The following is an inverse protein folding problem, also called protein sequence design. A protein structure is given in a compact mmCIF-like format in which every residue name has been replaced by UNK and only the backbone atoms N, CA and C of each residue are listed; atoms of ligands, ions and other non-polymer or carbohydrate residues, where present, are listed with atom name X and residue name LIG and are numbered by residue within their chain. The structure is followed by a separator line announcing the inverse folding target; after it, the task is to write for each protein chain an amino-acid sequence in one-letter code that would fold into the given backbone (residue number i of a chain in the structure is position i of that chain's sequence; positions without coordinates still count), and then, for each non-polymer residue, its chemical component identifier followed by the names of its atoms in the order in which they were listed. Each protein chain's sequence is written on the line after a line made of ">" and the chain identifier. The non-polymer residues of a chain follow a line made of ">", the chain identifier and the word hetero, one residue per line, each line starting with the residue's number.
data_IF_742634176310
#
_entry.id   IF_742634176310
#
_cell.length_a   1.000
_cell.length_b   1.000
_cell.length_c   1.000
_cell.angle_alpha   90.00
_cell.angle_beta   90.00
_cell.angle_gamma   90.00
#
_symmetry.space_group_name_H-M   'P 1'
#
loop_
_entity.id
_entity.type
_entity.pdbx_description
1 polymer ?
#
# COMPACT_ATOMS: atom_id res chain seq x y z
N UNK A 1 1.41 17.06 42.56
CA UNK A 1 2.72 17.40 41.30
C UNK A 1 1.78 17.54 40.01
N UNK A 2 1.41 19.04 39.52
CA UNK A 2 0.96 19.13 38.14
C UNK A 2 1.83 19.53 37.18
N UNK A 3 1.20 18.24 36.12
CA UNK A 3 1.83 17.98 34.48
C UNK A 3 1.56 19.19 34.16
N UNK A 4 2.09 20.30 33.66
CA UNK A 4 1.59 21.52 32.81
C UNK A 4 2.16 20.75 31.52
N UNK A 5 1.80 19.94 31.02
CA UNK A 5 1.68 19.34 29.38
C UNK A 5 1.13 20.34 28.25
N UNK A 6 2.19 21.53 28.04
CA UNK A 6 2.67 22.51 27.35
C UNK A 6 2.19 21.82 25.49
N UNK A 7 0.44 22.64 25.54
CA UNK A 7 0.58 22.56 24.07
C UNK A 7 0.80 23.75 23.40
N UNK A 8 2.34 23.60 22.69
CA UNK A 8 3.08 24.33 21.87
C UNK A 8 2.16 24.10 20.70
N UNK A 9 2.29 25.38 20.04
CA UNK A 9 1.44 25.20 18.68
C UNK A 9 2.69 23.95 17.56
N UNK A 10 1.78 23.44 17.02
CA UNK A 10 2.84 22.35 16.31
C UNK A 10 3.12 23.30 15.00
N UNK A 11 4.01 23.85 14.91
CA UNK A 11 4.88 24.29 14.08
C UNK A 11 4.71 23.57 12.59
N UNK A 12 3.60 23.47 12.17
CA UNK A 12 3.49 23.18 10.25
C UNK A 12 4.06 24.24 9.94
N UNK A 13 5.04 23.25 8.93
CA UNK A 13 5.99 24.16 8.45
C UNK A 13 5.12 24.87 6.91
N UNK A 14 4.67 25.18 6.80
CA UNK A 14 4.02 26.01 5.61
C UNK A 14 4.68 25.79 4.41
N UNK A 15 5.95 25.96 4.37
CA UNK A 15 7.07 25.80 2.88
C UNK A 15 7.84 24.86 2.79
N UNK A 16 7.90 23.80 3.86
CA UNK A 16 8.72 22.08 4.04
C UNK A 16 7.70 21.21 3.96
N UNK A 17 7.06 20.85 3.36
CA UNK A 17 5.98 19.70 2.93
C UNK A 17 5.60 19.20 1.89
N UNK A 18 6.16 17.57 1.82
CA UNK A 18 6.71 16.70 0.81
C UNK A 18 5.22 16.10 0.72
N UNK A 19 4.81 16.13 -1.05
CA UNK A 19 3.73 15.05 -1.49
C UNK A 19 4.32 13.82 -1.50
N UNK A 20 3.36 13.02 -0.34
CA UNK A 20 3.69 11.24 -0.82
C UNK A 20 2.72 10.57 -1.26
N UNK A 21 2.96 10.16 -2.39
CA UNK A 21 1.90 8.99 -3.50
C UNK A 21 2.10 7.73 -2.77
N UNK A 22 1.09 7.16 -2.46
CA UNK A 22 0.91 5.55 -1.99
C UNK A 22 0.58 5.11 -3.03
N UNK A 23 1.19 4.10 -3.47
CA UNK A 23 0.51 3.22 -4.97
C UNK A 23 0.44 1.91 -4.79
N UNK A 24 -0.54 1.19 -4.71
CA UNK A 24 -1.03 -0.09 -4.77
C UNK A 24 -0.32 -0.68 -6.30
N UNK A 25 0.73 -1.68 -6.22
CA UNK A 25 0.27 -2.54 -7.56
C UNK A 25 -0.47 -2.89 -8.13
N UNK A 26 -0.66 -3.25 -9.48
CA UNK A 26 -2.12 -3.43 -10.29
C UNK A 26 -2.05 -4.93 -9.82
N UNK A 27 -3.18 -6.00 -10.60
CA UNK A 27 -3.75 -7.02 -10.65
C UNK A 27 -2.26 -7.98 -11.14
N UNK A 28 -1.99 -8.64 -10.26
CA UNK A 28 -1.08 -9.71 -10.10
C UNK A 28 -1.85 -11.15 -10.29
N UNK A 29 -1.44 -12.13 -10.92
CA UNK A 29 -1.90 -13.44 -11.55
C UNK A 29 -1.99 -14.26 -10.06
N UNK A 30 -1.90 -13.99 -9.18
CA UNK A 30 -1.59 -14.35 -7.42
C UNK A 30 -3.47 -13.50 -7.04
N UNK A 31 -3.85 -12.52 -7.09
CA UNK A 31 -5.19 -11.84 -7.33
C UNK A 31 -6.29 -12.71 -7.62
N UNK A 32 -6.32 -13.06 -9.28
CA UNK A 32 -7.16 -13.80 -10.04
C UNK A 32 -7.27 -15.45 -9.16
N UNK A 33 -6.46 -15.90 -9.18
CA UNK A 33 -6.36 -17.29 -8.89
C UNK A 33 -6.54 -17.55 -7.38
N UNK A 34 -6.47 -16.60 -6.39
CA UNK A 34 -6.69 -16.40 -4.84
C UNK A 34 -7.91 -16.23 -4.77
N UNK A 35 -8.57 -15.40 -5.78
CA UNK A 35 -10.06 -14.86 -5.88
C UNK A 35 -11.14 -16.28 -6.26
N UNK A 36 -10.38 -16.99 -7.21
CA UNK A 36 -11.00 -18.43 -7.22
C UNK A 36 -10.76 -19.62 -6.62
N UNK A 37 -9.86 -19.25 -5.76
CA UNK A 37 -9.02 -20.43 -4.94
C UNK A 37 -8.64 -19.76 -3.66
N UNK A 38 -8.94 -19.37 -2.40
CA UNK A 38 -8.33 -19.13 -1.60
C UNK A 38 -7.10 -19.52 -1.07
N UNK A 39 -6.68 -20.91 -1.45
CA UNK A 39 -5.27 -21.48 -1.22
C UNK A 39 -4.03 -20.95 -2.05
N UNK A 40 -4.44 -20.60 -2.90
CA UNK A 40 -3.66 -20.14 -4.04
C UNK A 40 -2.75 -18.99 -3.24
N UNK A 41 -3.01 -18.69 -2.95
CA UNK A 41 -2.39 -17.24 -1.95
C UNK A 41 -1.49 -17.91 -1.32
N UNK A 42 -1.36 -18.90 -0.46
CA UNK A 42 -0.26 -19.73 0.03
C UNK A 42 0.62 -20.84 -1.18
N UNK A 43 0.18 -20.55 -2.03
CA UNK A 43 1.19 -21.53 -3.05
C UNK A 43 2.30 -20.45 -3.48
N UNK A 44 3.86 -21.44 -3.36
CA UNK A 44 5.03 -20.74 -3.57
C UNK A 44 4.91 -20.76 -5.15
N UNK A 45 4.00 -21.06 -5.66
CA UNK A 45 4.28 -20.86 -7.96
C UNK A 45 3.65 -19.09 -7.88
N UNK A 46 2.96 -18.54 -6.87
CA UNK A 46 2.54 -17.28 -6.81
C UNK A 46 3.74 -16.37 -5.69
N UNK A 47 4.73 -16.77 -5.42
CA UNK A 47 5.57 -15.85 -4.98
C UNK A 47 5.95 -14.81 -5.45
N UNK A 48 6.38 -14.67 -6.69
CA UNK A 48 6.84 -13.45 -7.53
C UNK A 48 6.05 -14.21 -9.09
N UNK A 49 4.56 -13.72 -8.67
CA UNK A 49 3.35 -13.49 -9.75
C UNK A 49 3.94 -12.58 -10.52
N UNK A 50 3.59 -12.46 -12.11
CA UNK A 50 3.68 -11.15 -13.05
C UNK A 50 1.92 -10.33 -12.70
N UNK A 51 2.11 -9.24 -13.28
CA UNK A 51 1.13 -9.11 -13.66
C UNK A 51 0.17 -9.38 -14.64
N UNK A 52 -1.10 -9.65 -14.42
CA UNK A 52 -1.76 -9.70 -15.48
C UNK A 52 -1.74 -8.99 -16.80
N UNK A 53 -2.62 -9.06 -17.64
CA UNK A 53 -2.25 -7.91 -18.74
C UNK A 53 -3.72 -7.16 -18.76
N UNK A 54 -4.55 -7.50 -17.83
CA UNK A 54 -5.68 -5.85 -16.88
C UNK A 54 -4.39 -5.51 -16.27
N UNK A 55 -3.56 -6.02 -15.33
CA UNK A 55 -2.92 -5.59 -14.41
C UNK A 55 -1.65 -4.48 -15.20
N UNK A 56 -1.04 -4.62 -16.38
CA UNK A 56 -0.18 -3.36 -17.15
C UNK A 56 -1.12 -2.26 -18.22
N UNK A 57 -2.95 -3.23 -17.87
CA UNK A 57 -3.46 -1.77 -18.43
C UNK A 57 -4.06 -0.83 -17.24
N UNK A 58 -3.74 -1.37 -15.98
CA UNK A 58 -3.86 -0.57 -14.70
C UNK A 58 -3.44 0.91 -14.55
N UNK A 59 -2.54 1.08 -15.56
CA UNK A 59 -1.80 2.54 -15.78
C UNK A 59 -2.72 3.98 -16.06
#
# INVERSE_FOLDING_TARGET
>A
MNMDGGLGPSLFPLHRCKTIHLVRHAQGKHNVEGETNYKAYLSSEYFDAPLTQLGWQQY
#
